data_IF_988307956495
#
_entry.id   IF_988307956495
#
_cell.length_a   1.000
_cell.length_b   1.000
_cell.length_c   1.000
_cell.angle_alpha   90.00
_cell.angle_beta   90.00
_cell.angle_gamma   90.00
#
_symmetry.space_group_name_H-M   'P 1'
#
loop_
_entity.id
_entity.type
_entity.pdbx_description
1 polymer ?
#
# COMPACT_ATOMS: atom_id res chain seq x y z
N UNK A 1 0.28 5.62 5.56
CA UNK A 1 1.36 5.46 4.45
C UNK A 1 1.31 6.83 3.85
N UNK A 2 0.59 7.42 3.53
CA UNK A 2 0.72 9.25 2.48
C UNK A 2 1.19 10.17 3.79
N UNK A 3 0.44 10.25 5.13
CA UNK A 3 0.73 11.34 6.06
C UNK A 3 2.32 10.85 6.18
N UNK A 4 2.85 9.96 6.58
CA UNK A 4 4.00 9.79 6.41
C UNK A 4 5.46 9.67 5.56
N UNK A 5 4.73 9.86 4.33
CA UNK A 5 5.29 9.83 3.19
C UNK A 5 5.59 11.25 2.75
N UNK A 6 4.49 12.00 3.26
CA UNK A 6 4.72 13.41 2.83
C UNK A 6 5.30 14.10 3.69
N UNK A 7 5.08 13.63 4.93
CA UNK A 7 6.06 14.63 6.22
C UNK A 7 7.43 13.90 5.89
N UNK A 8 8.09 12.99 5.84
CA UNK A 8 9.13 12.71 5.34
C UNK A 8 10.01 13.36 4.31
N UNK A 9 9.01 13.64 2.94
CA UNK A 9 9.79 14.02 2.27
C UNK A 9 9.57 15.50 1.65
N UNK A 10 8.83 16.46 2.42
CA UNK A 10 8.49 17.84 2.43
C UNK A 10 8.85 18.57 3.76
N UNK A 11 8.90 17.67 4.48
CA UNK A 11 8.63 18.07 6.25
C UNK A 11 7.49 18.91 7.07
N UNK A 12 6.21 18.85 5.89
CA UNK A 12 4.84 19.18 6.22
C UNK A 12 3.81 18.26 6.41
N UNK A 13 2.59 18.32 6.77
CA UNK A 13 1.65 18.10 6.53
C UNK A 13 1.04 18.05 4.70
N UNK A 14 0.43 17.33 4.26
CA UNK A 14 -0.06 17.39 3.29
C UNK A 14 -1.68 18.27 3.20
N UNK A 15 -1.53 19.33 2.31
CA UNK A 15 -2.67 19.89 2.88
C UNK A 15 -4.40 19.75 1.60
N UNK A 16 -4.03 18.74 2.07
CA UNK A 16 -5.44 17.70 1.83
C UNK A 16 -6.39 18.06 2.45
N UNK A 17 -7.72 18.28 1.66
CA UNK A 17 -9.34 18.18 2.14
C UNK A 17 -9.79 17.74 1.59
N UNK A 18 -10.32 16.25 2.60
CA UNK A 18 -11.29 15.15 1.70
C UNK A 18 -12.43 15.28 0.99
N UNK A 19 -12.79 14.76 0.09
CA UNK A 19 -14.12 15.13 -0.78
C UNK A 19 -14.96 13.73 -0.15
N UNK A 20 -14.14 12.91 -0.09
CA UNK A 20 -14.41 11.70 0.32
C UNK A 20 -13.40 10.77 0.75
N UNK A 21 -13.92 9.72 1.88
CA UNK A 21 -13.41 8.52 2.36
C UNK A 21 -13.50 7.13 1.64
N UNK A 22 -12.82 6.17 0.84
CA UNK A 22 -12.89 5.18 0.39
C UNK A 22 -11.86 4.49 0.97
N UNK A 23 -12.36 3.21 1.73
CA UNK A 23 -11.41 2.55 2.54
C UNK A 23 -10.56 1.50 1.82
N UNK A 24 -10.80 0.93 0.35
CA UNK A 24 -10.31 0.39 -0.63
C UNK A 24 -9.16 1.01 -1.46
N UNK A 25 -8.03 0.07 -1.35
CA UNK A 25 -7.04 0.97 -2.58
C UNK A 25 -6.88 0.71 -3.80
N UNK A 26 -7.84 -0.34 -3.92
CA UNK A 26 -7.75 -1.19 -5.18
C UNK A 26 -9.00 -0.42 -6.24
N UNK A 27 -9.94 0.47 -5.28
CA UNK A 27 -10.91 0.58 -6.01
C UNK A 27 -10.32 2.08 -6.01
N UNK A 28 -9.49 2.92 -5.09
CA UNK A 28 -8.79 4.34 -5.32
C UNK A 28 -8.12 4.22 -7.21
N UNK A 29 -7.15 2.91 -6.81
CA UNK A 29 -6.47 2.99 -8.31
C UNK A 29 -7.11 2.64 -9.41
N UNK A 30 -8.24 1.82 -9.31
CA UNK A 30 -9.29 1.66 -10.56
C UNK A 30 -9.68 3.27 -11.47
N UNK A 31 -10.32 3.73 -10.30
CA UNK A 31 -10.37 5.20 -10.35
C UNK A 31 -9.45 5.98 -11.07
N UNK A 32 -8.36 6.06 -10.68
CA UNK A 32 -7.45 7.31 -10.76
C UNK A 32 -6.89 6.69 -12.65
N UNK A 33 -7.13 5.30 -12.70
CA UNK A 33 -6.68 4.68 -14.38
C UNK A 33 -7.54 5.43 -15.55
N UNK A 34 -9.14 5.91 -15.13
CA UNK A 34 -10.05 6.89 -15.79
C UNK A 34 -9.82 8.44 -15.58
N UNK A 35 -9.34 8.97 -14.40
CA UNK A 35 -9.34 10.09 -14.35
C UNK A 35 -8.19 10.80 -13.94
N UNK A 36 -7.77 12.39 -13.93
CA UNK A 36 -6.99 13.06 -13.51
C UNK A 36 -6.69 13.25 -12.37
N UNK A 37 -5.56 12.56 -12.05
CA UNK A 37 -5.23 12.72 -10.32
C UNK A 37 -4.36 12.01 -9.65
N UNK A 38 -4.02 11.57 -8.44
CA UNK A 38 -2.38 11.64 -7.81
C UNK A 38 -2.53 11.05 -6.71
N UNK A 39 -1.97 9.48 -6.25
CA UNK A 39 -2.06 9.45 -4.64
C UNK A 39 -0.46 8.79 -4.82
N UNK A 40 -0.38 8.64 -3.38
CA UNK A 40 0.90 8.06 -2.70
C UNK A 40 0.35 6.58 -2.47
N UNK A 41 0.73 5.76 -2.78
CA UNK A 41 0.64 3.98 -2.44
C UNK A 41 1.82 3.20 -2.23
N UNK A 42 1.59 2.09 -2.37
CA UNK A 42 2.90 0.96 -1.92
C UNK A 42 3.00 0.19 -3.03
N UNK A 43 4.22 0.02 -3.83
CA UNK A 43 4.69 -0.33 -5.01
C UNK A 43 3.71 -1.79 -5.12
N UNK A 44 4.02 -2.50 -3.87
CA UNK A 44 3.26 -4.07 -4.66
C UNK A 44 2.09 -3.95 -5.35
N UNK A 45 0.76 -2.88 -4.80
CA UNK A 45 -0.24 -2.47 -5.18
C UNK A 45 -0.41 -2.07 -6.94
N UNK A 46 0.71 -2.01 -7.23
CA UNK A 46 0.56 -1.28 -8.70
C UNK A 46 1.29 -1.95 -9.82
N UNK A 47 1.89 -2.75 -9.70
CA UNK A 47 2.99 -3.92 -11.20
C UNK A 47 1.99 -3.93 -11.69
N UNK A 48 1.10 -4.16 -11.81
CA UNK A 48 -0.08 -4.90 -13.07
C UNK A 48 -0.97 -3.58 -13.42
N UNK A 49 -0.87 -2.20 -13.30
CA UNK A 49 -1.38 -1.04 -13.44
C UNK A 49 -0.05 -0.27 -14.52
N UNK A 50 1.41 -0.43 -13.78
CA UNK A 50 2.65 0.28 -14.66
C UNK A 50 1.94 -0.84 -15.83
N UNK A 51 2.64 -1.96 -15.86
CA UNK A 51 2.65 -3.20 -16.91
C UNK A 51 1.53 -2.77 -17.99
N UNK A 52 0.52 -2.31 -17.66
CA UNK A 52 -0.71 -2.31 -18.73
C UNK A 52 -0.89 -0.81 -19.16
N UNK A 53 0.06 -0.06 -18.83
CA UNK A 53 0.20 1.47 -18.73
C UNK A 53 -1.30 2.44 -18.42
N UNK A 54 -1.89 1.62 -17.44
CA UNK A 54 -3.41 2.45 -16.79
C UNK A 54 -2.64 3.37 -16.09
N UNK A 55 -1.29 3.06 -14.69
CA UNK A 55 -0.97 4.09 -14.00
C UNK A 55 0.33 4.46 -14.32
N UNK A 56 0.61 5.83 -14.21
CA UNK A 56 1.61 6.42 -14.55
C UNK A 56 3.06 6.20 -12.81
N UNK A 57 4.11 5.98 -12.86
CA UNK A 57 4.85 6.43 -11.43
C UNK A 57 5.62 7.88 -12.04
N UNK A 58 5.17 8.53 -11.31
CA UNK A 58 5.70 10.18 -11.36
C UNK A 58 6.76 10.62 -10.13
N UNK A 59 6.48 9.92 -9.19
CA UNK A 59 8.10 10.16 -8.23
C UNK A 59 8.12 8.81 -7.18
N UNK A 60 8.62 8.36 -6.68
CA UNK A 60 9.22 7.51 -5.43
C UNK A 60 9.66 8.21 -4.36
N UNK A 61 9.74 9.61 -4.19
CA UNK A 61 10.22 10.08 -3.13
C UNK A 61 11.64 10.67 -3.08
N UNK A 62 12.29 11.40 -2.19
CA UNK A 62 13.96 11.24 -1.99
C UNK A 62 14.04 10.48 -0.94
N UNK A 63 13.16 10.04 0.41
CA UNK A 63 12.98 9.26 1.55
C UNK A 63 11.89 8.21 0.90
N UNK A 64 12.28 6.86 1.35
CA UNK A 64 11.93 5.57 1.32
C UNK A 64 11.04 5.58 2.52
N UNK A 65 9.53 5.28 2.19
CA UNK A 65 8.40 4.96 3.62
C UNK A 65 8.02 3.34 3.70
N UNK A 66 8.55 2.68 4.19
CA UNK A 66 8.03 1.34 4.24
C UNK A 66 6.71 0.97 5.64
N UNK A 67 6.20 0.03 4.71
CA UNK A 67 4.75 -0.62 5.84
C UNK A 67 4.74 -1.66 5.87
N UNK A 68 5.38 -1.74 7.24
CA UNK A 68 5.70 -3.56 7.78
C UNK A 68 3.93 -3.84 7.57
N UNK A 69 3.99 -5.31 7.74
CA UNK A 69 2.65 -5.90 7.14
C UNK A 69 2.88 -7.17 8.35
N UNK A 70 2.20 -7.13 9.13
CA UNK A 70 2.47 -8.05 10.69
C UNK A 70 0.81 -9.16 10.15
N UNK A 71 1.81 -10.51 10.13
CA UNK A 71 0.84 -11.60 10.49
C UNK A 71 0.92 -11.64 11.89
N UNK A 72 -0.79 -11.93 12.38
CA UNK A 72 -1.31 -11.74 13.77
C UNK A 72 -2.14 -12.36 13.64
N UNK A 73 -2.49 -13.91 15.00
CA UNK A 73 -2.96 -14.63 15.69
C UNK A 73 -2.93 -14.92 16.83
N UNK A 74 -4.14 -15.73 17.27
CA UNK A 74 -4.24 -15.53 18.65
C UNK A 74 -3.87 -17.17 19.07
N UNK A 75 -2.46 -16.99 19.93
CA UNK A 75 -2.16 -17.76 20.79
C UNK A 75 -2.79 -19.07 21.54
N UNK A 76 -4.42 -18.89 21.63
CA UNK A 76 -5.16 -19.63 22.33
C UNK A 76 -5.85 -20.69 20.88
N UNK A 77 -5.96 -19.92 20.10
CA UNK A 77 -6.82 -20.55 19.07
C UNK A 77 -5.88 -21.18 17.28
N UNK A 78 -4.65 -21.16 17.26
CA UNK A 78 -3.92 -21.57 16.74
C UNK A 78 -2.84 -22.62 17.30
N UNK A 79 -3.09 -23.78 16.24
CA UNK A 79 -1.83 -24.77 16.80
C UNK A 79 -0.61 -24.78 16.11
N UNK A 80 1.13 -25.33 16.47
CA UNK A 80 2.26 -24.93 15.98
C UNK A 80 2.23 -25.52 14.66
N UNK A 81 1.14 -26.66 14.06
CA UNK A 81 1.01 -27.17 12.43
C UNK A 81 0.26 -26.21 11.86
N UNK A 82 -0.49 -25.32 12.35
CA UNK A 82 -1.17 -24.22 11.34
C UNK A 82 0.09 -22.86 11.33
N UNK A 83 0.93 -22.92 12.22
CA UNK A 83 1.94 -21.92 12.56
C UNK A 83 3.06 -21.95 11.43
N UNK A 84 3.51 -23.48 11.49
CA UNK A 84 4.13 -23.81 10.52
C UNK A 84 3.47 -24.12 8.95
N UNK A 85 2.55 -24.24 8.90
CA UNK A 85 2.38 -24.05 7.55
C UNK A 85 1.92 -22.94 6.88
N UNK A 86 1.47 -22.01 7.67
CA UNK A 86 1.36 -20.31 7.35
C UNK A 86 2.78 -19.60 6.91
N UNK A 87 3.83 -20.07 7.86
CA UNK A 87 5.38 -19.72 7.26
C UNK A 87 5.62 -20.36 6.63
N UNK A 88 5.14 -21.08 5.69
CA UNK A 88 5.83 -22.28 4.65
C UNK A 88 5.34 -21.15 3.50
N UNK A 89 3.84 -21.14 3.70
CA UNK A 89 3.21 -20.26 2.51
C UNK A 89 3.82 -19.12 2.17
N UNK A 90 3.75 -18.66 3.18
CA UNK A 90 4.91 -17.34 3.16
C UNK A 90 5.91 -16.93 2.31
N UNK A 91 6.92 -18.08 2.48
CA UNK A 91 8.11 -17.80 2.60
C UNK A 91 8.29 -18.35 0.53
N UNK A 92 7.29 -18.28 -0.04
CA UNK A 92 7.80 -18.94 -0.91
C UNK A 92 6.87 -18.08 -2.17
N UNK A 93 6.45 -16.86 -1.67
CA UNK A 93 6.22 -15.37 -2.63
C UNK A 93 7.43 -14.41 -2.10
#
# INVERSE_FOLDING_TARGET
MIRRFWLNNFNKRPAIRPRFTIPDMNVILGALSDTQGLTITADYLIKDLLLENKLKLIWKGQFATDNILFLVYDKTKVTTEQIKLARMLLKHN
#
